data_IF_554183164596
#
_entry.id   IF_554183164596
#
_cell.length_a   1.000
_cell.length_b   1.000
_cell.length_c   1.000
_cell.angle_alpha   90.00
_cell.angle_beta   90.00
_cell.angle_gamma   90.00
#
_symmetry.space_group_name_H-M   'P 1'
#
loop_
_entity.id
_entity.type
_entity.pdbx_description
1 polymer ?
#
# COMPACT_ATOMS: atom_id res chain seq x y z
N UNK A 1 80.34 -7.34 45.60
CA UNK A 1 80.41 -8.58 44.39
C UNK A 1 79.18 -8.38 43.52
N UNK A 2 79.72 -7.71 42.37
CA UNK A 2 79.60 -7.95 41.49
C UNK A 2 78.23 -8.04 40.54
N UNK A 3 77.97 -6.77 40.00
CA UNK A 3 77.92 -6.94 38.63
C UNK A 3 77.21 -7.52 37.92
N UNK A 4 76.14 -6.89 37.23
CA UNK A 4 76.33 -6.71 35.43
C UNK A 4 75.59 -5.80 35.01
N UNK A 5 75.70 -4.58 33.66
CA UNK A 5 75.27 -3.88 32.76
C UNK A 5 74.51 -4.82 31.72
N UNK A 6 73.43 -4.00 31.52
CA UNK A 6 72.91 -4.48 30.16
C UNK A 6 72.40 -3.41 29.88
N UNK A 7 72.99 -2.24 28.85
CA UNK A 7 72.08 -0.99 28.65
C UNK A 7 72.31 -1.44 27.13
N UNK A 8 70.76 -1.77 26.46
CA UNK A 8 70.33 -1.75 25.37
C UNK A 8 70.38 -0.52 24.38
N UNK A 9 71.09 -0.36 23.60
CA UNK A 9 71.24 1.12 22.75
C UNK A 9 69.64 1.72 22.27
N UNK A 10 69.89 2.88 22.40
CA UNK A 10 68.31 3.26 21.64
C UNK A 10 68.06 3.09 19.71
N UNK A 11 67.40 2.65 19.88
CA UNK A 11 66.98 2.41 18.25
C UNK A 11 66.51 3.93 18.00
N UNK A 12 67.71 4.35 17.38
CA UNK A 12 67.44 5.52 16.46
C UNK A 12 66.27 5.64 15.58
N UNK A 13 65.42 6.33 15.96
CA UNK A 13 64.23 6.79 15.54
C UNK A 13 64.73 6.92 14.17
N UNK A 14 64.45 6.01 12.61
CA UNK A 14 64.84 6.70 11.76
C UNK A 14 63.52 7.91 11.13
N UNK A 15 64.20 8.58 10.29
CA UNK A 15 63.29 9.77 10.14
C UNK A 15 62.38 9.20 8.86
N UNK A 16 61.24 9.23 9.17
CA UNK A 16 59.78 8.47 8.24
C UNK A 16 60.03 9.38 6.89
N UNK A 17 60.26 8.79 6.30
CA UNK A 17 60.70 9.52 4.43
C UNK A 17 59.00 9.82 4.12
N UNK A 18 59.19 10.98 4.20
CA UNK A 18 57.96 11.41 3.54
C UNK A 18 58.07 11.52 2.10
N UNK A 19 57.51 10.66 1.50
CA UNK A 19 56.69 9.95 -0.19
C UNK A 19 56.08 11.12 -0.59
N UNK A 20 55.57 11.54 0.03
CA UNK A 20 54.37 12.53 -0.73
C UNK A 20 54.14 13.06 -1.59
N UNK A 21 56.22 13.99 -1.90
CA UNK A 21 56.40 14.44 -3.07
C UNK A 21 56.57 13.69 -4.47
N UNK A 22 57.10 12.53 -3.75
CA UNK A 22 57.47 11.70 -5.12
C UNK A 22 56.05 10.76 -5.73
N UNK A 23 54.82 11.28 -5.70
CA UNK A 23 53.90 10.26 -6.19
C UNK A 23 53.24 11.45 -7.13
N UNK A 24 53.70 10.83 -8.44
CA UNK A 24 52.85 11.49 -9.48
C UNK A 24 51.37 11.37 -9.82
N UNK A 25 50.91 12.61 -9.20
CA UNK A 25 49.24 13.11 -9.53
C UNK A 25 49.12 13.77 -10.84
N UNK A 26 48.36 13.57 -11.33
CA UNK A 26 47.84 14.73 -12.58
C UNK A 26 47.10 15.78 -12.15
N UNK A 27 47.79 16.67 -12.53
CA UNK A 27 47.52 18.06 -12.69
C UNK A 27 46.00 18.42 -13.04
N UNK A 28 45.15 18.35 -12.33
CA UNK A 28 43.97 18.87 -13.11
C UNK A 28 43.09 19.73 -12.22
N UNK A 29 42.17 20.74 -12.49
CA UNK A 29 41.20 21.59 -12.10
C UNK A 29 40.04 20.87 -11.42
N UNK A 30 39.79 19.46 -11.72
CA UNK A 30 39.23 18.59 -11.23
C UNK A 30 38.93 18.44 -9.27
N UNK A 31 38.21 19.02 -8.70
CA UNK A 31 38.59 18.60 -6.98
C UNK A 31 38.63 17.16 -6.86
N UNK A 32 39.29 16.88 -5.68
CA UNK A 32 40.26 15.74 -5.74
C UNK A 32 38.51 15.05 -4.67
N UNK A 33 37.78 15.65 -4.05
CA UNK A 33 37.00 15.31 -3.51
C UNK A 33 35.66 15.90 -3.85
N UNK A 34 34.45 15.05 -4.37
CA UNK A 34 33.77 15.84 -5.09
C UNK A 34 32.45 16.70 -4.06
N UNK A 35 32.55 16.34 -2.83
CA UNK A 35 32.03 17.66 -1.84
C UNK A 35 30.16 17.76 -2.17
N UNK A 36 29.72 16.61 -2.43
CA UNK A 36 28.25 16.84 -2.48
C UNK A 36 27.43 17.54 -2.20
N UNK A 37 27.50 17.64 -0.75
CA UNK A 37 26.93 18.38 -0.03
C UNK A 37 26.71 19.78 0.03
N UNK A 38 27.49 20.34 -0.76
CA UNK A 38 28.21 21.62 -0.71
C UNK A 38 27.87 21.85 -2.49
N UNK A 39 28.48 21.44 -2.90
CA UNK A 39 28.22 21.17 -4.42
C UNK A 39 27.01 21.11 -4.91
N UNK A 40 26.01 20.47 -4.64
CA UNK A 40 24.46 20.18 -5.21
C UNK A 40 23.81 21.43 -5.03
N UNK A 41 24.01 21.66 -3.72
CA UNK A 41 23.09 22.87 -3.17
C UNK A 41 23.32 24.19 -4.22
N UNK A 42 24.91 24.37 -4.61
CA UNK A 42 25.24 25.43 -5.60
C UNK A 42 25.09 25.42 -7.35
N UNK A 43 24.75 23.84 -7.11
CA UNK A 43 24.30 23.50 -8.63
C UNK A 43 22.79 24.22 -8.75
N UNK A 44 21.87 23.31 -7.98
CA UNK A 44 20.55 23.72 -8.16
C UNK A 44 20.34 25.58 -7.69
N UNK A 45 20.63 26.11 -7.05
CA UNK A 45 20.81 27.48 -7.14
C UNK A 45 21.21 28.45 -8.27
N UNK A 46 22.05 27.66 -9.56
CA UNK A 46 22.91 27.93 -10.66
C UNK A 46 21.88 28.09 -11.73
N UNK A 47 21.32 26.23 -11.35
CA UNK A 47 20.09 25.82 -12.57
C UNK A 47 19.30 26.84 -12.47
N UNK A 48 18.73 27.30 -11.03
CA UNK A 48 17.49 28.39 -10.76
C UNK A 48 17.62 29.32 -11.40
N UNK A 49 18.71 30.12 -11.71
CA UNK A 49 18.63 31.31 -12.32
C UNK A 49 17.43 31.79 -13.40
N UNK A 50 17.47 32.97 -13.40
CA UNK A 50 16.46 33.19 -14.39
C UNK A 50 15.37 32.42 -14.64
N UNK A 51 14.72 32.22 -16.06
CA UNK A 51 13.49 30.96 -16.33
C UNK A 51 14.04 30.03 -15.76
N UNK A 52 15.02 29.13 -15.27
CA UNK A 52 15.55 28.22 -14.99
C UNK A 52 16.10 27.09 -15.66
N UNK A 53 16.96 25.98 -15.81
CA UNK A 53 17.82 25.03 -16.67
C UNK A 53 16.61 24.63 -17.52
N UNK A 54 15.46 23.97 -17.07
CA UNK A 54 14.75 23.02 -17.83
C UNK A 54 13.64 23.88 -18.77
N UNK A 55 13.30 25.48 -18.24
CA UNK A 55 12.44 26.28 -19.12
C UNK A 55 13.71 26.96 -20.36
N UNK A 56 14.75 26.98 -20.29
CA UNK A 56 15.95 27.10 -20.97
C UNK A 56 15.92 26.09 -22.26
N UNK A 57 15.95 25.12 -21.76
CA UNK A 57 16.32 24.08 -22.68
C UNK A 57 15.34 23.86 -23.07
N UNK A 58 13.54 24.11 -23.04
CA UNK A 58 12.75 23.89 -23.89
C UNK A 58 12.63 24.34 -24.68
N UNK A 59 12.51 25.87 -24.05
CA UNK A 59 12.73 27.07 -25.16
C UNK A 59 13.84 27.12 -26.32
N UNK A 60 14.59 26.92 -26.66
CA UNK A 60 15.70 26.45 -27.15
C UNK A 60 15.31 25.28 -27.86
N UNK A 61 14.99 24.04 -27.49
CA UNK A 61 14.64 23.06 -28.48
C UNK A 61 13.34 23.50 -29.69
N UNK A 62 12.22 23.77 -29.02
CA UNK A 62 11.10 24.74 -29.34
C UNK A 62 11.52 26.03 -30.42
N UNK A 63 12.28 26.52 -30.15
CA UNK A 63 12.84 27.28 -31.06
C UNK A 63 13.73 26.42 -32.41
N UNK A 64 14.28 25.46 -32.33
CA UNK A 64 14.99 24.52 -33.12
C UNK A 64 14.06 23.71 -33.92
N UNK A 65 12.67 23.62 -34.01
CA UNK A 65 11.67 22.75 -34.61
C UNK A 65 11.36 21.39 -33.76
N UNK A 66 12.57 21.05 -32.81
CA UNK A 66 12.07 19.84 -32.31
C UNK A 66 10.92 18.94 -31.73
N UNK A 67 10.69 17.90 -32.10
CA UNK A 67 9.91 17.00 -31.68
C UNK A 67 9.52 17.02 -30.14
N UNK A 68 8.10 17.35 -29.79
CA UNK A 68 7.55 17.15 -28.34
C UNK A 68 7.72 16.18 -28.09
N UNK A 69 8.36 15.24 -26.82
CA UNK A 69 8.33 14.07 -26.03
C UNK A 69 7.56 14.39 -24.64
N UNK A 70 6.04 14.34 -24.44
CA UNK A 70 5.26 14.24 -23.28
C UNK A 70 5.88 13.18 -21.90
N UNK A 71 6.32 13.24 -21.10
CA UNK A 71 5.70 12.41 -19.62
C UNK A 71 5.24 12.56 -19.28
N UNK A 72 4.20 11.92 -18.62
CA UNK A 72 3.53 12.10 -17.94
C UNK A 72 3.68 11.38 -16.58
N UNK A 73 3.42 12.13 -15.12
CA UNK A 73 3.97 11.37 -13.91
C UNK A 73 2.48 10.15 -13.49
N UNK A 74 3.02 9.30 -13.12
CA UNK A 74 2.29 8.89 -11.84
C UNK A 74 2.68 9.38 -10.75
N UNK A 75 1.05 9.80 -10.30
CA UNK A 75 1.00 10.86 -9.06
C UNK A 75 1.70 9.87 -8.00
N UNK A 76 2.11 10.30 -7.07
CA UNK A 76 2.62 9.79 -5.59
C UNK A 76 1.33 10.79 -4.85
N UNK A 77 1.03 10.21 -3.94
CA UNK A 77 -0.27 10.81 -2.69
C UNK A 77 0.94 12.03 -1.82
N UNK A 78 0.36 13.36 -2.22
CA UNK A 78 0.33 14.47 -1.25
C UNK A 78 -0.10 14.31 0.36
N UNK A 79 0.55 12.89 0.62
CA UNK A 79 0.50 12.38 1.95
C UNK A 79 1.83 12.36 2.51
N UNK A 80 2.91 12.95 3.63
CA UNK A 80 4.01 12.70 4.13
C UNK A 80 5.30 13.30 3.30
N UNK A 81 6.44 13.23 3.77
CA UNK A 81 7.42 13.47 3.35
C UNK A 81 7.76 12.33 2.13
N UNK A 82 9.26 12.32 1.35
CA UNK A 82 9.46 11.66 0.52
C UNK A 82 10.25 10.56 1.33
N UNK A 83 9.85 9.29 0.48
CA UNK A 83 10.50 7.98 0.83
C UNK A 83 11.62 7.48 -0.55
N UNK A 84 12.80 6.64 0.22
CA UNK A 84 13.33 6.28 -0.91
C UNK A 84 12.97 5.66 -2.46
N UNK A 85 11.71 5.35 -2.04
CA UNK A 85 10.91 4.73 -3.28
C UNK A 85 10.42 5.59 -4.02
N UNK A 86 10.14 6.89 -3.47
CA UNK A 86 9.74 7.96 -4.51
C UNK A 86 10.96 8.71 -5.09
N UNK A 87 12.17 9.11 -3.89
CA UNK A 87 13.31 9.02 -4.80
C UNK A 87 14.10 8.61 -5.77
N UNK A 88 13.81 7.00 -5.70
CA UNK A 88 14.09 6.27 -6.96
C UNK A 88 13.43 6.41 -8.27
N UNK A 89 11.99 6.49 -8.03
CA UNK A 89 10.72 6.70 -9.30
C UNK A 89 11.02 7.83 -10.10
N UNK A 90 11.15 9.34 -8.96
CA UNK A 90 11.56 10.41 -10.14
C UNK A 90 12.98 10.50 -10.24
N UNK A 91 14.00 9.83 -9.62
CA UNK A 91 15.39 9.85 -10.45
C UNK A 91 15.38 9.20 -11.66
N UNK A 92 14.56 8.00 -11.55
CA UNK A 92 14.69 7.19 -13.29
C UNK A 92 13.82 8.04 -14.37
N UNK A 93 12.66 8.84 -13.58
CA UNK A 93 12.02 9.81 -15.39
C UNK A 93 12.84 10.34 -15.21
N UNK A 94 13.80 11.49 -14.04
CA UNK A 94 14.46 12.20 -14.68
C UNK A 94 15.78 12.04 -15.74
N UNK A 95 16.27 10.38 -15.66
CA UNK A 95 17.14 9.92 -16.69
C UNK A 95 16.92 9.79 -18.10
N UNK A 96 14.94 9.61 -17.82
CA UNK A 96 14.55 9.52 -19.21
C UNK A 96 14.28 11.25 -19.64
N UNK A 97 13.97 11.84 -18.68
CA UNK A 97 14.01 13.34 -19.08
C UNK A 97 15.17 13.91 -19.66
N UNK A 98 16.55 13.31 -19.30
CA UNK A 98 18.09 13.94 -19.33
C UNK A 98 18.60 13.29 -20.91
N UNK A 99 18.16 11.88 -20.73
CA UNK A 99 18.41 11.85 -22.03
C UNK A 99 17.92 11.75 -22.88
N UNK A 100 16.06 12.30 -23.08
CA UNK A 100 15.31 12.49 -24.24
C UNK A 100 15.66 14.13 -25.03
N UNK A 101 16.10 15.13 -24.07
CA UNK A 101 16.85 16.12 -23.75
C UNK A 101 18.02 16.26 -24.31
N UNK A 102 19.08 15.03 -24.50
CA UNK A 102 20.29 14.97 -24.90
C UNK A 102 20.10 14.36 -26.46
N UNK A 103 18.98 13.56 -26.62
CA UNK A 103 18.63 13.02 -28.73
C UNK A 103 18.03 13.85 -29.03
N UNK A 104 17.88 15.34 -28.51
CA UNK A 104 17.11 16.59 -29.14
C UNK A 104 15.61 16.55 -29.38
N UNK A 105 15.16 16.11 -28.25
CA UNK A 105 13.51 16.43 -28.57
C UNK A 105 12.91 17.94 -27.08
N UNK A 106 12.03 17.97 -27.50
CA UNK A 106 11.45 19.05 -26.39
C UNK A 106 10.74 18.25 -25.52
N UNK A 107 11.19 18.40 -24.09
CA UNK A 107 11.01 17.31 -23.24
C UNK A 107 9.75 18.03 -22.32
N UNK A 108 8.44 17.80 -22.39
CA UNK A 108 7.89 17.85 -20.99
C UNK A 108 7.11 17.39 -20.14
N UNK A 109 8.11 17.43 -19.42
CA UNK A 109 7.67 16.52 -18.00
C UNK A 109 6.94 17.24 -17.10
N UNK A 110 5.67 16.41 -16.67
CA UNK A 110 4.41 16.84 -15.84
C UNK A 110 4.36 15.87 -14.38
N UNK A 111 5.02 16.82 -13.61
CA UNK A 111 5.23 15.85 -12.37
C UNK A 111 3.87 16.09 -11.89
N UNK A 112 3.04 15.29 -11.35
CA UNK A 112 1.49 14.76 -10.41
C UNK A 112 1.58 14.38 -9.00
N UNK A 113 0.10 14.52 -8.57
CA UNK A 113 0.20 14.56 -7.03
C UNK A 113 -1.33 13.86 -7.66
N UNK A 114 -1.42 13.04 -6.23
CA UNK A 114 -2.75 12.37 -5.68
C UNK A 114 -3.15 12.78 -4.99
N UNK A 115 -4.24 13.72 -4.79
CA UNK A 115 -4.81 14.34 -3.21
C UNK A 115 -5.89 14.08 -2.46
N UNK A 116 -6.62 12.84 -3.37
CA UNK A 116 -7.22 12.22 -2.38
C UNK A 116 -7.51 10.90 -1.86
N UNK A 117 -8.17 10.14 -1.68
CA UNK A 117 -8.59 8.58 -0.47
C UNK A 117 -8.24 8.87 0.88
N UNK A 118 -8.61 7.55 1.18
CA UNK A 118 -8.58 7.39 2.10
C UNK A 118 -7.13 7.89 3.62
N UNK A 119 -5.90 7.36 3.03
CA UNK A 119 -4.88 7.88 3.69
C UNK A 119 -4.73 9.47 3.98
N UNK A 120 -5.41 10.59 3.46
CA UNK A 120 -5.76 11.71 3.38
C UNK A 120 -6.55 12.38 4.43
N UNK A 121 -8.03 11.60 4.12
CA UNK A 121 -8.75 11.62 5.23
C UNK A 121 -8.48 11.27 6.28
N UNK A 122 -8.25 10.09 6.29
CA UNK A 122 -7.60 9.47 7.56
C UNK A 122 -6.96 10.40 8.69
N UNK A 123 -5.73 11.33 8.06
CA UNK A 123 -4.58 11.55 8.59
C UNK A 123 -5.51 13.31 9.46
N UNK A 124 -6.69 13.50 8.37
CA UNK A 124 -7.26 14.86 8.54
C UNK A 124 -8.67 14.63 9.71
N UNK A 125 -9.10 13.18 10.48
CA UNK A 125 -9.56 12.95 10.57
C UNK A 125 -8.83 12.41 11.98
N UNK A 126 -7.67 11.95 12.36
CA UNK A 126 -6.88 11.97 13.42
C UNK A 126 -6.64 13.42 14.27
N UNK A 127 -6.57 14.65 13.18
CA UNK A 127 -6.09 16.20 13.65
C UNK A 127 -7.71 16.27 13.84
N UNK A 128 -8.69 16.11 13.73
CA UNK A 128 -10.09 16.50 14.34
C UNK A 128 -9.99 15.73 15.48
N UNK A 129 -10.10 14.52 15.68
CA UNK A 129 -9.72 13.49 16.88
C UNK A 129 -9.21 14.25 17.95
N UNK A 130 -7.79 15.13 17.55
CA UNK A 130 -7.05 15.60 18.61
C UNK A 130 -7.33 16.67 19.19
N UNK A 131 -8.37 17.51 18.37
CA UNK A 131 -9.37 18.76 18.70
C UNK A 131 -10.27 17.87 19.64
N UNK A 132 -10.74 17.23 20.01
CA UNK A 132 -12.03 16.38 20.63
C UNK A 132 -13.07 16.55 19.53
N UNK A 133 -12.78 16.64 18.06
CA UNK A 133 -14.05 16.25 17.04
C UNK A 133 -14.10 15.76 16.73
N UNK A 134 -15.16 14.38 16.44
CA UNK A 134 -15.45 13.37 15.26
C UNK A 134 -15.92 14.14 14.17
N UNK A 135 -15.43 13.09 13.15
CA UNK A 135 -16.03 13.11 11.98
C UNK A 135 -17.49 13.78 11.36
N UNK A 136 -18.60 12.89 12.45
CA UNK A 136 -19.88 13.18 12.21
C UNK A 136 -19.94 14.81 12.70
N UNK A 137 -19.33 14.92 13.65
CA UNK A 137 -19.61 16.51 14.38
C UNK A 137 -18.86 17.85 13.49
N UNK A 138 -18.25 17.13 11.70
CA UNK A 138 -17.54 18.11 10.91
C UNK A 138 -18.67 18.27 9.82
N UNK A 139 -18.81 19.20 8.79
CA UNK A 139 -19.66 19.40 7.66
C UNK A 139 -18.58 18.82 6.71
N UNK A 140 -19.54 17.39 6.13
CA UNK A 140 -18.68 17.39 4.67
C UNK A 140 -17.49 18.66 3.86
N UNK A 141 -18.67 19.78 3.61
CA UNK A 141 -17.84 20.65 3.22
C UNK A 141 -16.28 21.40 4.06
N UNK A 142 -16.38 21.43 5.15
CA UNK A 142 -15.08 21.93 6.62
C UNK A 142 -14.37 20.51 5.88
N UNK A 143 -14.49 19.14 6.35
CA UNK A 143 -13.69 18.26 5.85
C UNK A 143 -13.16 17.95 4.70
N UNK A 144 -13.82 18.08 3.63
CA UNK A 144 -12.85 18.34 2.35
C UNK A 144 -12.02 19.62 2.12
N UNK A 145 -12.37 20.49 2.66
CA UNK A 145 -11.53 21.64 2.70
C UNK A 145 -10.57 21.32 3.37
N UNK A 146 -10.57 21.31 4.50
CA UNK A 146 -9.49 20.40 5.56
C UNK A 146 -8.64 19.48 4.82
N UNK A 147 -8.90 18.17 4.11
CA UNK A 147 -8.24 17.28 3.34
C UNK A 147 -7.55 18.13 2.18
N UNK A 148 -7.77 19.23 1.20
CA UNK A 148 -7.37 20.31 0.14
C UNK A 148 -5.88 20.84 0.34
N UNK A 149 -6.26 21.34 2.25
CA UNK A 149 -5.20 21.93 2.66
C UNK A 149 -4.21 21.39 2.98
N UNK A 150 -4.58 20.06 3.56
CA UNK A 150 -3.83 18.98 4.37
C UNK A 150 -3.05 18.50 2.72
N UNK A 151 -3.47 18.04 1.54
CA UNK A 151 -2.90 18.25 0.38
C UNK A 151 -1.90 19.22 -0.39
N UNK A 152 -2.35 20.35 -0.53
CA UNK A 152 -1.46 21.42 -0.35
C UNK A 152 -0.07 21.54 0.12
N UNK A 153 -0.47 21.54 1.58
CA UNK A 153 1.05 21.30 2.41
C UNK A 153 2.05 20.36 2.10
N UNK A 154 1.61 19.15 2.03
CA UNK A 154 2.18 17.73 1.16
C UNK A 154 3.00 17.88 0.15
N UNK A 155 2.60 18.57 -1.00
CA UNK A 155 2.65 18.68 -2.43
C UNK A 155 3.93 19.95 -2.49
N UNK A 156 3.84 20.79 -1.39
CA UNK A 156 4.75 21.99 -1.05
C UNK A 156 5.68 20.95 -0.93
N UNK A 157 5.90 20.72 0.06
CA UNK A 157 7.46 20.14 0.66
C UNK A 157 7.87 18.86 -0.38
N UNK A 158 7.05 18.33 -0.95
CA UNK A 158 7.54 17.12 -1.45
C UNK A 158 7.97 17.98 -3.24
N UNK A 159 7.20 18.91 -3.10
CA UNK A 159 8.09 19.56 -4.16
C UNK A 159 9.33 19.89 -4.01
N UNK A 160 9.73 20.65 -2.97
CA UNK A 160 10.93 21.23 -2.75
C UNK A 160 12.22 19.92 -2.33
N UNK A 161 11.25 19.00 -1.57
CA UNK A 161 12.66 17.40 -1.88
C UNK A 161 12.57 17.08 -2.98
N UNK A 162 11.92 17.10 -4.15
CA UNK A 162 12.24 16.44 -5.32
C UNK A 162 13.22 17.61 -6.08
N UNK A 163 12.91 18.82 -6.07
CA UNK A 163 13.82 19.84 -7.01
C UNK A 163 14.91 19.78 -5.94
N UNK A 164 14.95 18.97 -4.57
CA UNK A 164 16.83 19.34 -3.96
C UNK A 164 17.07 18.02 -4.20
N UNK A 165 16.88 17.20 -4.60
CA UNK A 165 17.07 16.02 -5.52
C UNK A 165 17.64 16.21 -7.49
N UNK A 166 17.40 17.38 -7.80
CA UNK A 166 17.72 18.41 -8.84
C UNK A 166 17.17 17.61 -10.12
N UNK A 167 15.55 16.96 -9.95
CA UNK A 167 14.32 16.70 -11.01
C UNK A 167 14.28 17.54 -11.57
N UNK A 168 14.52 17.75 -12.82
CA UNK A 168 13.81 18.32 -14.01
C UNK A 168 12.35 18.31 -14.27
N UNK A 169 11.59 19.30 -14.21
CA UNK A 169 10.49 18.86 -14.86
C UNK A 169 9.39 20.52 -14.77
N UNK A 170 8.06 20.48 -14.86
CA UNK A 170 7.05 21.65 -15.00
C UNK A 170 6.88 21.51 -13.34
N UNK A 171 7.12 21.97 -12.39
CA UNK A 171 7.01 21.85 -11.33
C UNK A 171 6.13 22.92 -10.84
N UNK A 172 6.01 24.31 -11.62
CA UNK A 172 4.56 25.20 -11.33
C UNK A 172 3.70 25.39 -11.59
N UNK A 173 3.75 24.32 -12.50
CA UNK A 173 2.74 24.08 -13.04
C UNK A 173 2.12 22.17 -13.59
N UNK A 174 1.68 21.30 -12.09
CA UNK A 174 1.99 20.09 -11.65
C UNK A 174 0.48 19.62 -12.15
N UNK A 175 0.02 18.39 -12.29
CA UNK A 175 -1.39 17.51 -12.57
C UNK A 175 -1.56 17.58 -10.82
N UNK A 176 -2.44 18.01 -10.76
CA UNK A 176 -3.11 17.85 -9.30
C UNK A 176 -4.88 17.44 -9.64
N UNK A 177 -4.50 15.72 -8.70
CA UNK A 177 -6.36 15.14 -8.91
C UNK A 177 -7.22 16.26 -8.26
N UNK A 178 -6.65 17.56 -7.47
CA UNK A 178 -7.71 17.98 -6.75
C UNK A 178 -7.69 19.54 -7.62
N UNK A 179 -7.65 19.33 -8.78
CA UNK A 179 -7.50 21.15 -9.29
C UNK A 179 -9.02 20.71 -9.96
N UNK A 180 -10.11 21.69 -9.92
CA UNK A 180 -11.22 21.98 -11.08
C UNK A 180 -11.02 21.53 -11.88
N UNK A 181 -10.15 21.96 -12.66
CA UNK A 181 -10.08 21.22 -14.29
C UNK A 181 -9.88 19.71 -14.37
N UNK A 182 -9.06 19.04 -13.00
CA UNK A 182 -8.74 17.83 -13.21
C UNK A 182 -10.13 17.01 -13.33
N UNK A 183 -10.40 17.49 -11.70
CA UNK A 183 -11.91 17.04 -11.60
C UNK A 183 -13.15 17.25 -12.54
N UNK A 184 -13.15 17.75 -13.00
CA UNK A 184 -13.94 18.09 -14.48
C UNK A 184 -13.64 17.22 -15.47
N UNK A 185 -12.37 17.20 -16.07
CA UNK A 185 -12.29 16.64 -16.66
C UNK A 185 -12.26 14.84 -16.71
N UNK A 186 -12.33 14.75 -15.66
CA UNK A 186 -12.85 13.14 -14.57
C UNK A 186 -14.18 13.18 -14.78
N UNK A 187 -15.01 13.77 -14.53
CA UNK A 187 -16.29 13.63 -14.22
C UNK A 187 -16.80 13.71 -15.53
N UNK A 188 -16.29 14.44 -16.83
CA UNK A 188 -16.58 14.37 -18.47
C UNK A 188 -16.46 13.04 -19.17
N UNK A 189 -15.10 12.02 -18.41
CA UNK A 189 -14.96 10.97 -19.28
C UNK A 189 -15.85 10.24 -18.24
N UNK A 190 -16.20 10.15 -17.01
CA UNK A 190 -17.08 9.43 -16.38
C UNK A 190 -18.64 9.36 -17.23
N UNK A 191 -18.93 10.71 -17.15
CA UNK A 191 -20.11 10.74 -17.98
C UNK A 191 -20.57 10.28 -19.76
N UNK A 192 -19.41 9.71 -20.28
CA UNK A 192 -19.20 9.42 -21.68
C UNK A 192 -19.73 7.38 -20.93
N UNK A 193 -19.24 7.03 -20.38
CA UNK A 193 -19.44 5.75 -19.70
C UNK A 193 -20.71 5.50 -19.36
N UNK A 194 -21.56 6.39 -18.66
CA UNK A 194 -23.31 6.59 -18.45
C UNK A 194 -23.71 6.82 -19.90
N UNK A 195 -23.41 7.55 -20.80
CA UNK A 195 -23.86 7.88 -22.19
C UNK A 195 -23.70 6.83 -22.85
N UNK A 196 -22.61 5.61 -22.52
CA UNK A 196 -22.96 4.48 -23.42
C UNK A 196 -23.72 3.41 -22.71
N UNK A 197 -24.21 3.18 -21.73
CA UNK A 197 -24.70 2.44 -20.95
C UNK A 197 -23.84 1.55 -20.75
N UNK A 198 -22.67 1.91 -20.22
CA UNK A 198 -21.26 1.04 -19.68
C UNK A 198 -21.58 1.01 -18.24
N UNK A 199 -22.43 2.42 -17.45
CA UNK A 199 -22.36 2.50 -15.93
C UNK A 199 -23.73 1.66 -15.37
N UNK A 200 -23.92 0.76 -14.93
CA UNK A 200 -24.86 0.30 -14.19
C UNK A 200 -24.55 0.29 -12.61
N UNK A 201 -26.10 0.39 -11.92
CA UNK A 201 -25.92 0.30 -10.80
C UNK A 201 -25.98 -1.55 -10.24
N UNK A 202 -24.96 -2.15 -9.88
CA UNK A 202 -25.07 -3.08 -8.67
C UNK A 202 -24.33 -3.57 -7.31
N UNK A 203 -24.50 -4.71 -6.73
CA UNK A 203 -23.99 -4.54 -5.53
C UNK A 203 -23.28 -5.55 -5.53
N UNK A 204 -22.08 -5.45 -5.06
CA UNK A 204 -20.98 -6.96 -5.01
C UNK A 204 -20.32 -6.74 -3.72
N UNK A 205 -20.03 -7.65 -2.47
CA UNK A 205 -19.42 -7.89 -1.40
C UNK A 205 -18.29 -7.05 -1.52
N UNK A 206 -18.03 -6.70 -0.66
CA UNK A 206 -16.46 -5.96 -0.78
C UNK A 206 -16.16 -5.57 1.07
N UNK A 207 -14.79 -6.10 1.09
CA UNK A 207 -14.24 -5.39 2.42
C UNK A 207 -14.53 -4.57 3.13
N UNK A 208 -15.16 -4.52 4.54
CA UNK A 208 -15.19 -3.13 5.08
C UNK A 208 -14.59 -3.02 6.39
N UNK A 209 -13.29 -1.88 6.34
CA UNK A 209 -13.14 -1.28 7.89
C UNK A 209 -14.49 -0.83 8.78
N UNK A 210 -14.50 -1.37 9.74
CA UNK A 210 -15.56 -0.81 11.01
C UNK A 210 -14.93 0.46 11.75
N UNK A 211 -13.59 1.21 11.91
CA UNK A 211 -12.92 1.76 12.06
C UNK A 211 -12.48 3.09 11.24
N UNK A 212 -12.35 2.99 10.19
CA UNK A 212 -12.80 3.78 8.76
C UNK A 212 -14.18 4.37 8.50
N UNK A 213 -15.08 3.64 8.44
CA UNK A 213 -16.32 3.38 7.97
C UNK A 213 -16.46 3.25 6.84
N UNK A 214 -15.86 2.96 6.00
CA UNK A 214 -15.43 2.52 4.54
C UNK A 214 -15.04 1.27 3.79
N UNK A 215 -15.73 1.24 2.49
CA UNK A 215 -15.13 -0.16 1.55
C UNK A 215 -13.65 0.04 1.52
N UNK A 216 -13.12 -0.98 1.12
CA UNK A 216 -11.51 -1.31 1.48
C UNK A 216 -11.19 -1.61 -0.05
N UNK A 217 -10.23 -1.02 -0.89
CA UNK A 217 -10.03 -1.54 -2.03
C UNK A 217 -9.19 -3.02 -1.55
N UNK A 218 -9.01 -3.97 -2.47
CA UNK A 218 -8.27 -5.25 -2.45
C UNK A 218 -6.94 -5.01 -2.39
N UNK A 219 -5.88 -4.03 -2.72
CA UNK A 219 -5.03 -3.35 -1.99
C UNK A 219 -4.73 -3.04 -1.28
N UNK A 220 -5.78 -2.60 -0.31
CA UNK A 220 -5.41 -1.89 1.06
C UNK A 220 -5.88 -2.59 2.26
N UNK A 221 -6.26 -4.52 1.65
CA UNK A 221 -5.88 -5.31 2.73
C UNK A 221 -5.20 -6.23 2.94
N UNK A 222 -5.39 -5.70 4.37
CA UNK A 222 -3.87 -6.96 4.93
C UNK A 222 -4.04 -7.85 6.33
N UNK A 223 -3.50 -8.69 5.26
CA UNK A 223 -3.57 -9.63 6.37
C UNK A 223 -2.76 -10.32 7.49
N UNK A 224 -3.30 -10.46 8.44
CA UNK A 224 -2.66 -10.96 9.62
C UNK A 224 -2.64 -12.45 10.26
N UNK A 225 -1.82 -12.91 11.08
CA UNK A 225 -2.01 -13.98 12.22
C UNK A 225 -3.24 -13.69 13.09
N UNK A 226 -4.68 -14.30 13.20
CA UNK A 226 -5.27 -14.35 13.96
C UNK A 226 -5.58 -15.37 14.62
N UNK A 227 -6.24 -15.26 15.89
CA UNK A 227 -6.38 -16.41 17.18
C UNK A 227 -7.80 -15.94 17.21
N UNK A 228 -8.63 -16.82 16.70
CA UNK A 228 -10.28 -16.59 17.16
C UNK A 228 -10.71 -18.27 17.70
N UNK A 229 -11.40 -17.53 18.33
CA UNK A 229 -12.64 -18.97 18.53
C UNK A 229 -13.55 -19.33 17.93
N UNK A 230 -13.20 -20.75 18.12
CA UNK A 230 -14.03 -21.65 17.22
C UNK A 230 -15.09 -22.68 17.92
N UNK A 231 -16.11 -22.55 17.19
CA UNK A 231 -16.93 -23.61 17.75
C UNK A 231 -17.41 -24.45 17.45
N UNK A 232 -18.37 -25.71 17.74
CA UNK A 232 -18.71 -26.69 17.25
C UNK A 232 -20.45 -26.65 17.67
N UNK A 233 -20.69 -26.91 16.93
CA UNK A 233 -22.34 -26.71 17.33
C UNK A 233 -23.50 -27.72 16.81
N UNK A 234 -23.96 -28.49 17.67
CA UNK A 234 -24.98 -29.25 16.95
C UNK A 234 -26.75 -28.55 16.81
N UNK A 235 -26.81 -29.13 15.89
CA UNK A 235 -28.25 -28.56 15.26
C UNK A 235 -28.93 -29.81 15.47
N UNK A 236 -30.17 -30.11 16.29
CA UNK A 236 -30.97 -31.34 16.44
C UNK A 236 -32.24 -31.47 15.09
N UNK A 237 -32.22 -32.71 14.35
CA UNK A 237 -33.04 -33.19 13.23
C UNK A 237 -34.45 -33.27 14.27
N UNK A 238 -35.59 -31.99 13.92
CA UNK A 238 -36.73 -32.41 14.75
C UNK A 238 -37.72 -32.75 13.26
N UNK A 239 -37.44 -32.96 12.05
CA UNK A 239 -38.82 -33.68 11.31
C UNK A 239 -37.55 -34.13 9.88
N UNK A 240 -37.95 -35.22 9.67
CA UNK A 240 -37.41 -35.08 7.95
C UNK A 240 -38.97 -35.94 7.51
N UNK A 241 -38.76 -35.56 5.71
CA UNK A 241 -40.08 -36.09 4.82
C UNK A 241 -39.91 -37.40 4.86
N UNK A 242 -40.50 -38.43 5.48
CA UNK A 242 -40.37 -40.24 5.84
C UNK A 242 -41.09 -40.37 4.02
N UNK A 243 -41.95 -40.20 3.39
CA UNK A 243 -42.14 -39.95 1.80
C UNK A 243 -40.96 -39.89 0.92
N UNK A 244 -40.29 -38.96 0.94
CA UNK A 244 -39.53 -38.83 0.03
C UNK A 244 -37.94 -39.71 0.56
N UNK A 245 -37.61 -40.37 1.32
CA UNK A 245 -36.89 -41.38 2.01
C UNK A 245 -36.94 -43.03 1.72
N UNK A 246 -38.34 -43.14 1.69
CA UNK A 246 -39.04 -44.53 1.25
C UNK A 246 -39.09 -45.07 -0.17
N UNK A 247 -38.61 -44.25 -0.70
CA UNK A 247 -38.68 -44.64 -1.96
C UNK A 247 -37.00 -44.36 -3.14
N UNK A 248 -36.43 -44.09 -2.06
CA UNK A 248 -34.86 -44.39 -3.06
C UNK A 248 -33.79 -45.77 -2.40
N UNK A 249 -35.07 -46.65 -3.45
CA UNK A 249 -34.48 -48.13 -3.82
C UNK A 249 -33.24 -47.54 -4.77
N UNK A 250 -31.83 -47.40 -3.83
CA UNK A 250 -30.57 -47.63 -4.78
C UNK A 250 -30.73 -49.24 -5.46
N UNK A 251 -30.25 -49.15 -6.86
CA UNK A 251 -30.22 -50.11 -7.41
C UNK A 251 -29.10 -51.11 -7.18
N UNK A 252 -28.44 -50.75 -6.04
CA UNK A 252 -27.47 -51.57 -5.58
C UNK A 252 -27.69 -52.20 -4.07
N UNK A 253 -28.93 -52.38 -3.51
CA UNK A 253 -29.46 -52.92 -2.45
C UNK A 253 -28.91 -52.96 -1.13
N UNK A 254 -27.83 -51.88 -0.94
CA UNK A 254 -27.46 -51.23 -0.11
C UNK A 254 -28.24 -50.56 0.97
N UNK A 255 -28.03 -51.02 2.33
CA UNK A 255 -29.50 -50.68 3.98
C UNK A 255 -29.29 -49.37 3.36
N UNK A 256 -30.41 -48.84 2.82
CA UNK A 256 -31.21 -47.30 3.08
C UNK A 256 -30.91 -46.58 4.74
N UNK A 257 -29.64 -46.18 5.11
CA UNK A 257 -30.01 -45.63 6.05
C UNK A 257 -30.86 -44.84 6.73
N UNK A 258 -31.75 -45.20 8.07
CA UNK A 258 -32.94 -44.36 8.19
C UNK A 258 -31.90 -43.98 9.20
N UNK A 259 -32.56 -42.63 9.49
CA UNK A 259 -31.96 -41.79 10.82
C UNK A 259 -32.79 -42.01 11.91
N UNK A 260 -32.50 -42.22 12.61
CA UNK A 260 -33.66 -42.24 13.97
C UNK A 260 -34.60 -40.78 14.06
N UNK A 261 -35.36 -40.92 14.06
CA UNK A 261 -36.33 -39.96 14.49
C UNK A 261 -36.20 -39.41 15.76
N UNK A 262 -35.46 -38.23 16.33
CA UNK A 262 -35.23 -37.34 17.51
C UNK A 262 -34.05 -37.26 17.84
N UNK A 263 -33.29 -38.02 17.38
CA UNK A 263 -31.78 -38.51 18.60
C UNK A 263 -30.39 -38.37 17.67
N UNK A 264 -30.56 -37.84 16.29
CA UNK A 264 -29.59 -37.24 15.14
C UNK A 264 -29.39 -35.45 15.76
N UNK A 265 -28.06 -35.21 15.49
CA UNK A 265 -28.09 -34.11 15.37
C UNK A 265 -26.57 -33.67 13.91
N UNK A 266 -27.32 -32.48 13.41
CA UNK A 266 -26.24 -32.52 12.00
C UNK A 266 -25.26 -31.37 12.86
N UNK A 267 -23.48 -31.48 13.06
CA UNK A 267 -22.25 -30.92 13.41
C UNK A 267 -22.19 -29.74 12.38
N UNK A 268 -21.99 -29.22 13.05
CA UNK A 268 -21.25 -27.57 12.19
C UNK A 268 -20.12 -27.20 13.20
N UNK A 269 -19.04 -26.61 12.51
CA UNK A 269 -17.34 -26.15 12.99
C UNK A 269 -17.93 -24.54 12.04
N UNK A 270 -17.91 -23.51 13.13
CA UNK A 270 -17.14 -22.36 12.24
C UNK A 270 -16.19 -21.47 13.13
N UNK A 271 -16.20 -20.76 13.05
CA UNK A 271 -15.23 -19.38 13.18
C UNK A 271 -15.40 -18.07 13.47
N UNK A 272 -17.16 -18.02 12.99
CA UNK A 272 -17.47 -17.04 13.49
C UNK A 272 -18.76 -17.25 14.33
N UNK A 273 -19.00 -17.48 15.57
CA UNK A 273 -20.05 -17.72 16.14
C UNK A 273 -21.13 -17.05 16.60
N UNK A 274 -20.59 -15.68 15.79
CA UNK A 274 -21.87 -14.89 16.26
C UNK A 274 -22.73 -14.57 15.24
N UNK A 275 -22.66 -14.99 14.06
CA UNK A 275 -23.73 -15.44 12.74
C UNK A 275 -24.53 -16.46 13.29
N UNK A 276 -24.62 -16.99 14.21
CA UNK A 276 -25.48 -18.76 14.65
C UNK A 276 -26.65 -17.82 15.01
N UNK A 277 -27.31 -16.53 15.67
CA UNK A 277 -28.31 -16.15 15.90
C UNK A 277 -29.41 -16.10 14.65
N UNK A 278 -28.53 -15.42 13.58
CA UNK A 278 -29.11 -15.16 12.34
C UNK A 278 -29.75 -16.23 10.98
N UNK A 279 -28.47 -17.59 11.91
CA UNK A 279 -28.57 -18.73 10.67
C UNK A 279 -29.98 -19.11 10.23
N UNK A 280 -30.37 -19.49 9.26
CA UNK A 280 -31.66 -19.76 8.70
C UNK A 280 -31.72 -21.62 7.80
N UNK A 281 -30.26 -21.98 7.33
CA UNK A 281 -30.16 -23.09 6.97
C UNK A 281 -28.49 -23.49 7.11
N UNK A 282 -28.67 -24.65 6.82
CA UNK A 282 -27.09 -25.72 6.34
C UNK A 282 -27.03 -25.73 5.48
N UNK A 283 -25.79 -25.87 4.55
CA UNK A 283 -25.66 -25.94 3.18
C UNK A 283 -24.80 -27.30 3.56
N UNK A 284 -25.04 -28.05 2.59
CA UNK A 284 -23.83 -28.96 2.50
C UNK A 284 -23.15 -29.54 1.11
N UNK A 285 -22.20 -30.40 1.29
CA UNK A 285 -21.09 -30.11 -0.36
C UNK A 285 -21.66 -31.70 -0.84
N UNK A 286 -22.79 -31.61 -2.02
CA UNK A 286 -22.90 -33.11 -2.86
C UNK A 286 -21.70 -33.81 -2.75
N UNK A 287 -20.65 -33.59 -3.26
CA UNK A 287 -19.32 -34.55 -3.24
C UNK A 287 -18.85 -35.01 -1.65
N UNK A 288 -19.49 -34.54 -0.66
CA UNK A 288 -18.67 -34.61 0.70
C UNK A 288 -19.25 -35.81 1.19
N UNK A 289 -18.81 -36.55 1.35
CA UNK A 289 -19.26 -38.16 2.73
C UNK A 289 -19.63 -37.40 4.04
N UNK A 290 -20.77 -37.55 3.78
CA UNK A 290 -21.30 -37.52 5.33
C UNK A 290 -21.59 -39.05 6.31
N UNK A 291 -21.16 -39.02 7.40
CA UNK A 291 -21.40 -40.29 8.25
C UNK A 291 -22.70 -40.02 9.48
N UNK A 292 -23.36 -41.23 9.95
CA UNK A 292 -23.85 -41.29 11.01
C UNK A 292 -22.63 -41.98 12.09
N UNK A 293 -22.70 -41.04 13.16
CA UNK A 293 -21.66 -41.48 14.31
C UNK A 293 -22.53 -41.57 15.70
N UNK A 294 -22.23 -42.64 16.54
CA UNK A 294 -22.71 -42.81 17.63
C UNK A 294 -21.42 -42.41 18.43
N UNK A 295 -21.11 -41.58 19.80
CA UNK A 295 -20.94 -40.93 20.93
C UNK A 295 -20.68 -42.21 21.76
N UNK A 296 -19.42 -42.97 21.75
CA UNK A 296 -19.63 -43.55 22.83
C UNK A 296 -18.70 -43.34 23.91
N UNK A 297 -17.46 -42.57 23.87
CA UNK A 297 -17.06 -42.34 24.96
C UNK A 297 -16.36 -40.76 24.88
N UNK A 298 -15.67 -40.30 25.81
CA UNK A 298 -15.00 -38.69 25.50
C UNK A 298 -13.73 -38.78 26.46
N UNK A 299 -12.98 -37.75 26.17
CA UNK A 299 -11.58 -37.90 26.90
C UNK A 299 -12.22 -36.73 27.76
N UNK A 300 -11.52 -37.43 29.22
CA UNK A 300 -12.17 -36.57 30.47
C UNK A 300 -11.48 -35.03 30.87
N UNK A 301 -10.18 -35.08 30.21
CA UNK A 301 -9.35 -33.71 30.47
C UNK A 301 -8.89 -32.77 28.82
N UNK A 302 -10.54 -32.09 28.72
CA UNK A 302 -10.66 -31.62 27.29
C UNK A 302 -10.27 -29.61 28.09
N UNK A 303 -9.50 -28.74 27.40
CA UNK A 303 -9.50 -27.73 28.01
C UNK A 303 -10.95 -26.98 27.83
N UNK A 304 -12.04 -27.24 27.23
CA UNK A 304 -13.30 -26.52 26.78
C UNK A 304 -13.76 -27.59 27.38
N UNK A 305 -15.48 -27.03 27.53
CA UNK A 305 -16.50 -28.07 27.22
C UNK A 305 -16.25 -28.77 25.98
N UNK A 306 -17.15 -29.78 26.54
CA UNK A 306 -17.58 -30.97 25.17
C UNK A 306 -18.69 -30.90 24.66
N UNK A 307 -18.94 -31.01 22.77
CA UNK A 307 -19.66 -30.39 22.40
C UNK A 307 -20.83 -31.70 21.75
N UNK A 308 -20.36 -32.88 22.57
CA UNK A 308 -20.65 -34.20 22.45
C UNK A 308 -20.81 -34.77 23.86
N UNK A 309 -21.89 -36.18 24.49
CA UNK A 309 -21.76 -36.75 25.41
C UNK A 309 -22.05 -38.25 25.00
N UNK A 310 -21.01 -39.42 25.88
CA UNK A 310 -22.04 -40.65 25.33
C UNK A 310 -23.24 -40.48 25.19
N UNK A 311 -23.89 -41.10 24.33
CA UNK A 311 -25.34 -41.49 23.74
C UNK A 311 -25.70 -40.24 22.78
N UNK A 312 -25.10 -39.48 22.54
CA UNK A 312 -25.10 -38.03 21.75
C UNK A 312 -25.29 -38.68 20.15
#
# INVERSE_FOLDING_TARGET
MADDHNSSPASAAGEQRDYRETVFLPQTTFPMRAGLPKLEPELLAKWAQGDGLYRDIRAKRQADGAELFVLHDGPPYANGAIHIGHALNKTLKDFVVRSRFALGFDVDYVPGWDCHGLPIEWKVEEAFRAKGRTKDQVSKAEFRAACRQYADQWIDAQRTEFKRLGVLGRWEQPYLTMDFSSEAAIVNEFHKFLMSDQLYRGSKPVMWSPVERTALADAEVEYHPHVSPTVWVKFPVKAYDEDRYAHSDDARGDNVFRLPPNDASIVIWTTTPWTIPANRAIAYGPAIEYGLYEVEAMETDLPFAPWAKPGD
#
